data_IF_385917876298
#
_entry.id   IF_385917876298
#
_cell.length_a   1.000
_cell.length_b   1.000
_cell.length_c   1.000
_cell.angle_alpha   90.00
_cell.angle_beta   90.00
_cell.angle_gamma   90.00
#
_symmetry.space_group_name_H-M   'P 1'
#
loop_
_entity.id
_entity.type
_entity.pdbx_description
1 polymer ?
#
# COMPACT_ATOMS: atom_id res chain seq x y z
N UNK A 1 5.78 -14.96 -7.48
CA UNK A 1 5.34 -13.92 -8.01
C UNK A 1 6.35 -12.23 -8.34
N UNK A 2 6.70 -11.92 -7.14
CA UNK A 2 7.35 -11.06 -7.36
C UNK A 2 8.57 -11.55 -6.10
N UNK A 3 9.76 -11.11 -6.08
CA UNK A 3 10.78 -11.44 -5.05
C UNK A 3 11.71 -10.21 -5.09
N UNK A 4 12.08 -9.44 -4.13
CA UNK A 4 12.85 -8.39 -3.92
C UNK A 4 12.72 -7.45 -4.63
N UNK A 5 12.91 -6.85 -5.58
CA UNK A 5 12.79 -5.89 -6.50
C UNK A 5 12.46 -6.62 -8.24
N UNK A 6 12.37 -7.91 -7.96
CA UNK A 6 11.79 -8.86 -9.59
C UNK A 6 10.69 -9.58 -9.51
N UNK A 7 9.96 -9.26 -10.92
CA UNK A 7 8.87 -10.23 -11.20
C UNK A 7 9.57 -11.47 -11.56
N UNK A 8 8.59 -12.66 -11.26
CA UNK A 8 8.81 -13.91 -11.89
C UNK A 8 8.40 -14.14 -13.17
N UNK A 9 9.01 -14.07 -14.75
CA UNK A 9 9.10 -13.81 -15.50
C UNK A 9 8.04 -14.79 -16.53
N UNK A 10 7.90 -16.34 -15.81
CA UNK A 10 6.95 -17.14 -16.16
C UNK A 10 5.84 -17.00 -15.47
N UNK A 11 5.56 -16.47 -14.40
CA UNK A 11 3.87 -16.15 -13.68
C UNK A 11 3.77 -14.93 -14.60
N UNK A 12 4.49 -14.18 -14.72
CA UNK A 12 4.32 -12.40 -15.01
C UNK A 12 5.06 -12.14 -16.27
N UNK A 13 4.61 -12.39 -17.61
CA UNK A 13 5.36 -12.19 -18.72
C UNK A 13 4.27 -11.17 -19.19
N UNK A 14 3.47 -10.61 -19.05
CA UNK A 14 2.65 -9.71 -18.98
C UNK A 14 1.96 -9.46 -18.17
N UNK A 15 1.19 -8.03 -17.43
CA UNK A 15 0.61 -7.91 -16.40
C UNK A 15 -0.70 -8.35 -16.24
N UNK A 16 -1.57 -8.42 -17.22
CA UNK A 16 -2.72 -9.53 -17.12
C UNK A 16 -2.83 -10.82 -16.97
N UNK A 17 -1.57 -11.81 -17.69
CA UNK A 17 -1.28 -13.09 -17.21
C UNK A 17 -0.90 -12.64 -15.71
N UNK A 18 0.20 -12.39 -15.34
CA UNK A 18 0.47 -12.02 -13.80
C UNK A 18 -0.52 -11.89 -12.68
N UNK A 19 -1.37 -10.92 -12.93
CA UNK A 19 -2.53 -11.10 -11.88
C UNK A 19 -3.48 -12.27 -12.32
N UNK A 20 -3.75 -12.74 -13.17
CA UNK A 20 -4.37 -13.94 -13.16
C UNK A 20 -3.80 -15.26 -12.44
N UNK A 21 -2.05 -14.87 -12.18
CA UNK A 21 -1.32 -16.22 -12.02
C UNK A 21 -0.85 -15.51 -10.31
N UNK A 22 -1.10 -14.52 -9.73
CA UNK A 22 -0.69 -13.92 -8.80
C UNK A 22 -1.79 -13.91 -7.30
N UNK A 23 -1.61 -13.70 -6.35
CA UNK A 23 -2.60 -13.85 -5.61
C UNK A 23 -1.73 -13.05 -3.94
N UNK A 24 -2.61 -11.62 -3.63
CA UNK A 24 -2.09 -11.66 -2.29
C UNK A 24 -2.79 -12.31 -1.07
N UNK A 25 -1.62 -12.66 0.12
CA UNK A 25 -1.95 -13.70 1.00
C UNK A 25 -2.19 -12.42 2.22
N UNK A 26 -2.20 -12.61 3.37
CA UNK A 26 -2.84 -12.31 4.36
C UNK A 26 -1.56 -11.48 5.30
N UNK A 27 -1.19 -10.88 5.98
CA UNK A 27 -0.40 -10.05 6.69
C UNK A 27 -0.05 -10.43 8.50
N UNK A 28 1.26 -10.78 8.65
CA UNK A 28 0.94 -10.87 10.22
C UNK A 28 1.59 -9.42 10.67
N UNK A 29 0.80 -8.80 10.93
CA UNK A 29 1.40 -7.27 11.18
C UNK A 29 2.01 -6.97 12.72
N UNK A 30 2.04 -7.69 13.00
CA UNK A 30 2.47 -7.08 14.33
C UNK A 30 4.05 -8.06 14.40
N UNK A 31 3.94 -9.43 14.00
CA UNK A 31 5.89 -10.33 13.67
C UNK A 31 6.55 -9.89 12.47
N UNK A 32 5.90 -9.15 11.42
CA UNK A 32 6.39 -8.75 10.48
C UNK A 32 6.65 -7.46 9.87
N UNK A 33 5.01 -6.94 10.53
CA UNK A 33 5.36 -5.50 9.90
C UNK A 33 5.38 -4.71 11.09
N UNK A 34 5.61 -5.18 12.42
CA UNK A 34 5.83 -4.67 13.49
C UNK A 34 4.22 -3.35 13.82
N UNK A 35 3.55 -3.75 13.44
CA UNK A 35 2.19 -2.97 13.32
C UNK A 35 1.01 -3.44 14.65
N UNK A 36 1.13 -2.63 15.50
CA UNK A 36 0.28 -3.22 17.09
C UNK A 36 -0.82 -1.68 16.73
N UNK A 37 -1.95 -2.25 17.11
CA UNK A 37 -3.25 -1.66 17.69
C UNK A 37 -3.58 -1.95 19.16
N UNK A 38 -4.34 -0.63 19.69
CA UNK A 38 -4.54 -0.54 21.16
C UNK A 38 -5.60 0.23 21.47
N UNK A 39 -6.68 0.19 21.88
CA UNK A 39 -8.16 0.70 21.98
C UNK A 39 -8.01 1.66 20.39
N UNK A 40 -8.07 2.96 21.07
CA UNK A 40 -7.85 4.02 19.94
C UNK A 40 -6.30 4.15 19.08
N UNK A 41 -5.32 3.94 19.75
CA UNK A 41 -4.26 4.05 18.80
C UNK A 41 -3.93 3.17 18.08
N UNK A 42 -2.54 3.47 17.45
CA UNK A 42 -1.70 2.50 16.49
C UNK A 42 -0.67 2.77 16.45
N UNK A 43 0.45 1.85 16.68
CA UNK A 43 1.69 2.08 16.79
C UNK A 43 2.30 1.18 15.21
N UNK A 44 3.22 1.85 14.67
CA UNK A 44 3.98 1.25 13.25
C UNK A 44 5.51 1.23 13.50
N UNK A 45 6.12 0.15 13.81
CA UNK A 45 7.94 0.93 14.17
C UNK A 45 8.55 0.71 12.26
N UNK A 46 9.79 1.01 12.96
CA UNK A 46 10.26 1.53 11.35
C UNK A 46 10.70 0.04 10.97
N UNK A 47 11.87 -0.21 11.62
CA UNK A 47 12.44 -1.90 11.03
C UNK A 47 11.75 -2.90 11.92
N UNK A 48 11.32 -3.82 11.50
CA UNK A 48 11.12 -5.07 11.95
C UNK A 48 11.85 -6.07 11.35
N UNK A 49 12.36 -6.94 11.98
CA UNK A 49 13.51 -8.08 11.40
C UNK A 49 12.66 -9.60 12.12
N UNK A 50 12.06 -10.15 10.92
CA UNK A 50 11.39 -11.67 11.63
C UNK A 50 11.95 -12.47 10.16
N UNK A 51 11.66 -13.43 9.35
CA UNK A 51 11.78 -13.84 8.27
C UNK A 51 12.96 -13.24 7.33
N UNK A 52 12.39 -11.94 7.07
CA UNK A 52 12.44 -10.74 6.42
C UNK A 52 13.16 -9.54 7.57
N UNK A 53 14.12 -9.10 6.26
CA UNK A 53 14.02 -7.33 7.25
C UNK A 53 12.67 -6.46 6.56
N UNK A 54 11.74 -6.28 7.36
CA UNK A 54 11.14 -5.00 6.88
C UNK A 54 11.23 -3.67 6.93
N UNK A 55 10.54 -2.54 6.53
CA UNK A 55 10.81 -1.55 6.47
C UNK A 55 9.76 -0.74 6.16
N UNK A 56 9.46 0.24 7.29
CA UNK A 56 7.86 0.85 7.90
C UNK A 56 6.69 0.02 7.03
N UNK A 57 6.05 1.14 7.26
CA UNK A 57 4.18 0.21 6.39
C UNK A 57 3.26 1.57 6.27
N UNK A 58 2.59 1.41 5.06
CA UNK A 58 1.40 1.80 4.89
C UNK A 58 0.04 1.13 5.34
N UNK A 59 -0.65 1.68 6.18
CA UNK A 59 -1.80 1.28 6.65
C UNK A 59 -3.23 2.48 6.29
N UNK A 60 -4.38 1.61 6.01
CA UNK A 60 -5.36 2.29 5.62
C UNK A 60 -6.75 2.06 6.90
N UNK A 61 -7.05 2.80 7.30
CA UNK A 61 -8.23 3.06 8.50
C UNK A 61 -9.90 2.30 7.68
N UNK A 62 -10.23 1.21 8.04
CA UNK A 62 -11.26 0.69 7.71
C UNK A 62 -12.42 0.80 7.93
N UNK A 63 -13.78 0.98 7.17
CA UNK A 63 -14.51 0.99 8.25
C UNK A 63 -15.69 -0.35 8.06
N UNK A 64 -15.31 -1.47 7.34
CA UNK A 64 -15.43 -2.72 7.89
C UNK A 64 -14.10 -3.56 7.46
N UNK A 65 -14.41 -5.03 6.72
CA UNK A 65 -13.61 -6.12 6.78
C UNK A 65 -13.25 -5.95 5.38
N UNK A 66 -14.05 -5.17 4.62
CA UNK A 66 -13.68 -5.07 3.21
C UNK A 66 -14.52 -4.01 2.58
N UNK A 67 -14.16 -2.69 3.33
CA UNK A 67 -14.68 -1.08 2.86
C UNK A 67 -13.78 -0.26 3.73
N UNK A 68 -12.86 0.59 3.29
CA UNK A 68 -12.55 1.73 3.72
C UNK A 68 -13.04 2.73 4.39
N UNK A 69 -12.42 3.13 5.89
CA UNK A 69 -13.79 4.83 5.96
C UNK A 69 -13.52 5.88 5.31
N UNK A 70 -14.43 6.39 4.40
CA UNK A 70 -14.29 7.50 3.42
C UNK A 70 -14.74 8.82 5.00
N UNK A 71 -13.50 9.95 4.57
CA UNK A 71 -14.16 11.16 5.08
C UNK A 71 -14.80 11.98 4.61
N UNK A 72 -15.35 13.17 4.32
CA UNK A 72 -16.10 13.90 3.65
C UNK A 72 -15.58 15.18 4.49
N UNK A 73 -14.39 15.93 4.53
CA UNK A 73 -13.76 16.82 5.45
C UNK A 73 -14.45 18.74 5.38
N UNK A 74 -14.72 18.67 4.29
CA UNK A 74 -15.06 20.18 4.09
C UNK A 74 -16.12 20.47 4.60
N UNK A 75 -15.63 21.78 5.21
CA UNK A 75 -16.54 22.61 6.60
C UNK A 75 -16.47 21.29 7.65
N UNK A 76 -15.31 20.54 7.90
CA UNK A 76 -15.27 19.98 9.37
C UNK A 76 -13.82 20.00 9.60
N UNK A 77 -13.29 19.68 11.14
CA UNK A 77 -11.70 19.27 11.34
C UNK A 77 -11.79 17.98 11.74
N UNK A 78 -10.36 17.50 11.43
CA UNK A 78 -9.74 16.19 11.44
C UNK A 78 -8.71 16.61 12.85
N UNK A 79 -8.91 15.36 14.12
CA UNK A 79 -7.97 15.48 15.15
C UNK A 79 -6.99 14.13 15.37
N UNK A 80 -6.22 14.20 16.02
CA UNK A 80 -5.28 13.39 15.99
C UNK A 80 -3.69 13.53 17.18
N UNK A 81 -3.91 12.87 18.28
CA UNK A 81 -2.46 13.08 18.64
C UNK A 81 -1.65 11.61 18.28
N UNK A 82 -0.48 12.64 18.26
CA UNK A 82 0.90 11.61 17.74
C UNK A 82 1.97 11.82 18.64
N UNK A 83 2.66 10.52 18.89
CA UNK A 83 3.94 10.98 19.45
C UNK A 83 5.04 10.96 18.75
N UNK A 84 5.99 11.84 18.33
CA UNK A 84 6.94 11.52 17.21
C UNK A 84 8.21 11.47 17.84
N UNK A 85 7.92 11.69 19.44
CA UNK A 85 9.10 11.79 20.09
C UNK A 85 10.39 10.81 19.59
N UNK A 86 9.97 9.44 19.09
CA UNK A 86 11.22 8.62 18.68
C UNK A 86 11.07 8.74 17.33
N UNK A 87 10.68 9.75 16.37
CA UNK A 87 11.16 9.64 14.73
C UNK A 87 12.44 10.56 15.00
N UNK A 88 13.26 10.00 14.93
CA UNK A 88 14.72 11.09 13.94
C UNK A 88 14.78 11.47 12.99
N UNK A 89 15.83 12.29 12.58
CA UNK A 89 15.73 12.75 10.87
C UNK A 89 15.81 11.99 9.69
N UNK A 90 15.44 12.26 9.08
CA UNK A 90 15.40 11.19 7.75
C UNK A 90 14.02 10.29 7.64
N UNK A 91 12.83 10.07 8.77
CA UNK A 91 11.78 9.43 8.83
C UNK A 91 10.78 10.38 8.65
N UNK A 92 9.81 10.13 8.17
CA UNK A 92 8.26 10.83 8.10
C UNK A 92 7.19 9.56 8.05
N UNK A 93 6.28 10.05 9.29
CA UNK A 93 5.02 9.76 10.05
C UNK A 93 4.18 10.09 9.95
N UNK A 94 3.94 10.01 8.76
CA UNK A 94 2.58 10.33 7.93
C UNK A 94 1.45 10.07 8.05
N UNK A 95 0.46 10.79 8.28
CA UNK A 95 -1.07 10.97 8.25
C UNK A 95 -1.78 12.00 7.23
N UNK A 96 -2.30 10.81 5.98
CA UNK A 96 -3.01 11.59 5.21
C UNK A 96 -4.18 11.61 4.58
N UNK A 97 -4.73 11.89 3.71
CA UNK A 97 -6.22 11.61 3.05
C UNK A 97 -5.52 11.38 1.56
N UNK A 98 -5.92 9.96 1.33
CA UNK A 98 -5.84 9.62 -0.29
C UNK A 98 -7.27 9.50 -0.73
N UNK A 99 -7.67 10.23 -2.24
CA UNK A 99 -9.15 10.08 -2.98
C UNK A 99 -8.74 8.38 -3.95
N UNK A 100 -8.76 7.15 -2.69
CA UNK A 100 -9.48 6.22 -2.84
C UNK A 100 -10.77 5.67 -3.18
N UNK A 101 -10.97 4.75 -3.84
CA UNK A 101 -12.31 3.70 -3.77
C UNK A 101 -12.41 3.02 -2.64
N UNK A 102 -13.69 3.31 -1.98
CA UNK A 102 -13.74 2.60 -0.87
C UNK A 102 -13.30 1.28 -0.77
N UNK A 103 -14.05 0.20 -1.72
CA UNK A 103 -13.69 -1.20 -1.98
C UNK A 103 -12.19 -1.52 -2.82
N UNK A 104 -10.97 -0.49 -2.90
CA UNK A 104 -9.94 -0.64 -3.51
C UNK A 104 -10.03 -1.08 -4.47
N UNK A 105 -10.77 -0.87 -5.26
CA UNK A 105 -11.46 -0.70 -6.90
C UNK A 105 -11.81 -1.79 -7.35
N UNK A 106 -12.38 -3.13 -6.21
CA UNK A 106 -13.51 -3.95 -6.75
C UNK A 106 -14.19 -4.08 -7.90
N UNK A 107 -14.93 -2.85 -7.46
CA UNK A 107 -16.36 -3.01 -8.22
C UNK A 107 -15.99 -2.77 -9.56
N UNK A 108 -14.78 -1.61 -9.86
CA UNK A 108 -14.32 -0.73 -10.84
C UNK A 108 -13.73 -2.40 -11.99
N UNK A 109 -12.90 -2.90 -11.44
CA UNK A 109 -11.33 -3.38 -12.33
C UNK A 109 -11.47 -5.22 -11.63
N UNK A 110 -12.55 -5.87 -12.74
CA UNK A 110 -13.13 -7.30 -12.11
C UNK A 110 -12.30 -8.03 -11.55
N UNK A 111 -11.09 -8.26 -12.12
CA UNK A 111 -9.98 -8.66 -11.83
C UNK A 111 -8.97 -8.69 -10.78
N UNK A 112 -9.71 -7.59 -10.12
CA UNK A 112 -9.18 -7.39 -8.76
C UNK A 112 -10.10 -8.40 -7.97
N UNK A 113 -9.45 -9.35 -7.05
CA UNK A 113 -10.44 -10.24 -5.98
C UNK A 113 -10.47 -9.55 -4.71
N UNK A 114 -9.32 -8.88 -4.49
CA UNK A 114 -8.57 -8.81 -3.34
C UNK A 114 -9.51 -7.20 -2.96
N UNK A 115 -9.52 -6.29 -2.97
CA UNK A 115 -10.30 -5.00 -2.96
C UNK A 115 -9.42 -5.03 -1.58
N UNK A 116 -10.50 -4.30 -0.94
CA UNK A 116 -9.99 -2.74 0.35
C UNK A 116 -9.25 -4.43 1.49
N UNK A 117 -9.98 -5.22 1.72
CA UNK A 117 -9.54 -6.36 2.70
C UNK A 117 -8.28 -6.56 2.53
N UNK A 118 -7.52 -6.50 1.31
CA UNK A 118 -6.52 -6.90 1.78
C UNK A 118 -5.22 -5.62 1.14
N UNK A 119 -6.13 -4.67 1.12
CA UNK A 119 -5.18 -2.92 0.71
C UNK A 119 -4.98 -2.81 -0.56
N UNK A 120 -6.31 -3.14 -1.34
CA UNK A 120 -5.38 -2.77 -2.98
C UNK A 120 -6.43 -1.25 -3.23
N UNK A 121 -5.81 -0.67 -4.49
CA UNK A 121 -6.10 0.47 -4.88
C UNK A 121 -5.63 1.23 -4.77
N UNK A 122 -4.32 1.60 -3.89
CA UNK A 122 -3.80 2.93 -3.48
C UNK A 122 -3.47 4.26 -5.02
N UNK A 123 -3.62 5.13 -4.33
CA UNK A 123 -3.18 6.04 -5.25
C UNK A 123 -2.94 7.46 -4.37
N UNK A 124 -1.71 8.50 -5.21
CA UNK A 124 -1.85 10.11 -3.97
C UNK A 124 -1.69 10.89 -5.48
N UNK A 125 -0.80 12.21 -5.47
CA UNK A 125 -0.56 13.47 -6.04
C UNK A 125 0.43 12.64 -6.87
N UNK A 126 1.29 11.79 -5.96
CA UNK A 126 2.52 11.51 -7.17
C UNK A 126 2.99 10.36 -8.11
N UNK A 127 1.29 9.59 -8.32
CA UNK A 127 1.34 8.85 -9.21
C UNK A 127 2.25 7.68 -9.28
N UNK A 128 2.37 7.29 -8.15
CA UNK A 128 3.33 6.26 -7.65
C UNK A 128 3.58 4.66 -8.94
N UNK A 129 4.49 4.65 -9.21
CA UNK A 129 4.64 3.30 -10.11
C UNK A 129 5.27 2.41 -9.56
N UNK A 130 6.07 2.54 -8.65
CA UNK A 130 6.21 1.37 -7.82
C UNK A 130 4.89 0.51 -7.22
N UNK A 131 3.42 0.88 -7.27
CA UNK A 131 2.73 0.36 -7.06
C UNK A 131 2.80 -1.24 -7.91
N UNK A 132 2.58 -2.17 -7.31
CA UNK A 132 2.59 -3.96 -7.49
C UNK A 132 1.26 -4.09 -8.75
N UNK A 133 -0.03 -4.02 -8.31
CA UNK A 133 -0.94 -4.04 -8.94
C UNK A 133 -2.03 -2.65 -8.91
N UNK A 134 -2.10 -2.28 -10.12
CA UNK A 134 -2.88 -0.80 -10.52
C UNK A 134 -4.11 -1.57 -11.15
N UNK A 135 -5.57 -0.89 -11.18
CA UNK A 135 -6.53 -0.98 -11.62
C UNK A 135 -6.73 -2.87 -12.28
N UNK A 136 -6.51 -3.64 -11.12
CA UNK A 136 -6.53 -5.10 -11.26
C UNK A 136 -6.07 -5.87 -12.34
N UNK A 137 -4.53 -5.29 -12.23
CA UNK A 137 -3.90 -5.74 -13.79
C UNK A 137 -2.32 -5.40 -12.51
N UNK A 138 -1.05 -6.37 -13.06
CA UNK A 138 0.08 -6.39 -12.61
C UNK A 138 0.99 -5.21 -13.19
N UNK A 139 1.46 -4.26 -12.22
CA UNK A 139 2.24 -3.89 -13.07
C UNK A 139 4.16 -4.22 -13.60
N UNK A 140 3.75 -5.28 -14.11
CA UNK A 140 5.17 -6.04 -14.44
C UNK A 140 5.57 -5.97 -15.54
N UNK A 141 4.93 -4.88 -16.72
CA UNK A 141 5.55 -4.32 -18.42
C UNK A 141 6.07 -2.77 -17.69
N UNK A 142 7.38 -3.38 -18.31
CA UNK A 142 8.48 -2.25 -18.20
C UNK A 142 9.11 -1.33 -16.94
N UNK A 143 8.95 -3.33 -16.18
CA UNK A 143 9.32 -3.04 -14.75
C UNK A 143 11.10 -2.82 -14.46
N UNK A 144 11.37 -1.35 -13.97
CA UNK A 144 12.54 -1.35 -13.65
C UNK A 144 13.08 -1.58 -12.57
N UNK A 145 13.73 -2.39 -11.68
CA UNK A 145 14.94 -2.33 -10.22
C UNK A 145 14.94 -1.03 -9.60
N UNK A 146 15.06 -0.84 -8.48
CA UNK A 146 15.45 0.30 -8.12
C UNK A 146 16.86 -0.03 -7.81
N UNK A 147 17.72 0.86 -7.73
CA UNK A 147 18.95 1.14 -7.57
C UNK A 147 19.60 0.96 -6.17
N UNK A 148 18.37 1.80 -5.33
CA UNK A 148 18.77 2.85 -3.74
C UNK A 148 17.84 1.75 -3.03
N UNK A 149 16.91 0.68 -3.51
CA UNK A 149 15.97 0.36 -2.78
C UNK A 149 15.66 -1.25 -3.46
N UNK A 150 16.34 -2.10 -2.54
CA UNK A 150 16.47 -3.60 -3.10
C UNK A 150 15.36 -4.47 -3.35
N UNK A 151 13.83 -3.52 -2.59
CA UNK A 151 12.39 -4.47 -2.25
C UNK A 151 11.55 -3.40 -2.96
N UNK A 152 11.77 -2.89 -4.17
CA UNK A 152 11.44 -1.47 -4.84
C UNK A 152 11.36 -1.76 -6.36
N UNK A 153 10.67 -0.96 -7.25
CA UNK A 153 11.30 -0.70 -8.65
C UNK A 153 10.13 0.36 -9.46
N UNK A 154 9.83 0.07 -10.56
CA UNK A 154 8.90 1.10 -11.11
C UNK A 154 8.47 0.50 -12.66
N UNK A 155 7.37 0.33 -12.35
CA UNK A 155 6.67 -0.15 -13.69
C UNK A 155 6.12 0.64 -14.45
N UNK A 156 5.58 0.70 -15.56
CA UNK A 156 5.26 1.45 -17.01
C UNK A 156 4.19 2.38 -16.46
N UNK A 157 3.14 1.88 -15.50
CA UNK A 157 1.75 2.29 -15.41
C UNK A 157 2.02 3.16 -13.69
N UNK A 158 1.59 4.35 -13.44
CA UNK A 158 1.56 5.20 -11.93
C UNK A 158 0.04 5.53 -11.65
N UNK A 159 -0.38 5.37 -10.56
CA UNK A 159 -1.72 5.91 -10.05
C UNK A 159 -2.04 6.89 -9.61
N UNK A 160 -2.82 7.66 -9.82
CA UNK A 160 -2.91 9.20 -9.58
C UNK A 160 -4.23 9.58 -8.87
N UNK A 161 -4.05 10.06 -7.85
CA UNK A 161 -5.52 10.96 -7.51
C UNK A 161 -5.34 11.99 -6.33
N UNK A 162 -6.46 12.87 -5.78
CA UNK A 162 -6.08 13.58 -5.33
C UNK A 162 -5.48 13.35 -3.63
N UNK A 163 -4.83 14.41 -3.09
CA UNK A 163 -4.27 13.84 -1.80
C UNK A 163 -4.34 15.23 -0.58
N UNK A 164 -4.14 14.70 0.26
CA UNK A 164 -3.97 16.34 1.27
C UNK A 164 -3.20 15.55 2.41
N UNK A 165 -2.37 16.15 2.67
CA UNK A 165 -1.58 15.60 3.63
C UNK A 165 -1.62 16.46 4.61
N UNK A 166 -2.22 16.06 5.88
CA UNK A 166 -2.65 16.86 6.85
C UNK A 166 -1.55 17.77 7.87
#
# INVERSE_FOLDING_TARGET
CYTSNTWDATLCPDGTTCAANCALDGADYTGTYGITASGNGVTLKFVTTSAQKNIGSRVYLMASDTSYQMFKLLNQEFTFDVDVSNLPCGLNGAVYFSQMDADGGLAKYPTNKAGAKYGTGYCDSQCPRDIKFINGVANSVGWAPSTSDVNAGTGEYGTCCNEMDI
#
